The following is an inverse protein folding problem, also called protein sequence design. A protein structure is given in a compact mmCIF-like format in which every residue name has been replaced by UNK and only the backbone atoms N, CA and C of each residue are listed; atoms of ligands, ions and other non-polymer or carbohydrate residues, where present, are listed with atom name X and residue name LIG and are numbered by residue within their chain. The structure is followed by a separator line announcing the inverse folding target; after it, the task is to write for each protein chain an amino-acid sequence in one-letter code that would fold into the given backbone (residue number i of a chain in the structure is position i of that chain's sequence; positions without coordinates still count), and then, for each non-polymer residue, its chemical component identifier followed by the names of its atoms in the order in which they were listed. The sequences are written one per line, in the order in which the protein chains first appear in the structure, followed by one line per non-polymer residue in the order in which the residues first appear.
data_IF_525745963078
#
_entry.id   IF_525745963078
#
_cell.length_a   1.000
_cell.length_b   1.000
_cell.length_c   1.000
_cell.angle_alpha   90.00
_cell.angle_beta   90.00
_cell.angle_gamma   90.00
#
_symmetry.space_group_name_H-M   'P 1'
#
loop_
_entity.id
_entity.type
_entity.pdbx_description
1 polymer ?
#
# COMPACT_ATOMS: atom_id res chain seq x y z
N UNK A 1 -21.90 12.91 -10.19
CA UNK A 1 -22.95 11.44 -9.96
C UNK A 1 -23.77 11.59 -10.93
N UNK A 2 -23.90 11.74 -12.10
CA UNK A 2 -24.31 11.10 -13.24
C UNK A 2 -23.61 9.38 -13.69
N UNK A 3 -22.72 9.28 -13.02
CA UNK A 3 -22.53 7.66 -12.90
C UNK A 3 -23.09 6.79 -11.63
N UNK A 4 -24.00 7.36 -11.01
CA UNK A 4 -24.87 6.61 -10.32
C UNK A 4 -26.56 6.42 -10.64
N UNK A 5 -26.84 5.52 -10.24
CA UNK A 5 -28.82 5.40 -10.23
C UNK A 5 -29.17 4.24 -9.09
N UNK A 6 -30.26 5.08 -8.92
CA UNK A 6 -30.97 4.40 -7.61
C UNK A 6 -31.51 2.93 -8.46
N UNK A 7 -30.74 2.10 -7.02
CA UNK A 7 -31.23 0.32 -7.40
C UNK A 7 -31.10 -0.84 -5.74
N UNK A 8 -31.43 -1.28 -5.56
CA UNK A 8 -31.91 -1.95 -4.32
C UNK A 8 -30.41 -2.62 -3.96
N UNK A 9 -29.49 -3.10 -4.95
CA UNK A 9 -28.34 -3.62 -4.73
C UNK A 9 -27.09 -2.69 -4.05
N UNK A 10 -27.39 -1.76 -4.62
CA UNK A 10 -26.94 -0.17 -3.58
C UNK A 10 -26.48 0.30 -2.76
N UNK A 11 -26.31 1.26 -2.32
CA UNK A 11 -25.58 1.59 -0.95
C UNK A 11 -26.04 2.78 -0.76
N UNK A 12 -26.93 3.73 0.20
CA UNK A 12 -27.66 5.29 0.84
C UNK A 12 -26.21 5.95 0.00
N UNK A 13 -26.04 7.01 -0.16
CA UNK A 13 -25.33 8.18 -0.91
C UNK A 13 -24.55 8.47 0.18
N UNK A 14 -24.88 8.72 1.75
CA UNK A 14 -23.76 8.66 2.82
C UNK A 14 -23.27 7.88 3.23
N UNK A 15 -23.52 6.58 2.77
CA UNK A 15 -22.68 5.36 3.04
C UNK A 15 -21.48 5.22 2.21
N UNK A 16 -21.97 5.83 0.89
CA UNK A 16 -21.09 5.75 -0.48
C UNK A 16 -19.95 6.94 -0.52
N UNK A 17 -20.12 7.95 0.27
CA UNK A 17 -19.83 9.14 1.12
C UNK A 17 -18.75 9.54 1.45
N UNK A 18 -18.70 8.28 2.42
CA UNK A 18 -17.88 8.20 4.02
C UNK A 18 -17.45 6.29 3.77
N UNK A 19 -18.28 5.70 3.62
CA UNK A 19 -17.62 4.13 3.90
C UNK A 19 -16.85 3.95 2.90
N UNK A 20 -17.41 4.30 1.52
CA UNK A 20 -16.38 4.01 0.65
C UNK A 20 -14.86 4.76 -0.23
N UNK A 21 -15.69 6.22 -0.37
CA UNK A 21 -14.98 7.44 -0.79
C UNK A 21 -13.99 7.96 0.56
N UNK A 22 -14.45 8.58 2.12
CA UNK A 22 -13.91 8.46 2.94
C UNK A 22 -14.06 10.28 2.47
N UNK A 23 -14.91 11.33 2.01
CA UNK A 23 -14.87 12.18 1.69
C UNK A 23 -14.71 13.12 3.11
N UNK A 24 -15.79 12.87 3.61
CA UNK A 24 -15.25 13.97 4.72
C UNK A 24 -14.87 13.24 6.31
N UNK A 25 -14.43 14.39 7.45
CA UNK A 25 -13.88 13.92 8.45
C UNK A 25 -14.79 13.15 9.40
N UNK A 26 -14.13 11.85 9.71
CA UNK A 26 -14.72 10.87 10.15
C UNK A 26 -15.47 11.69 12.13
N UNK A 27 -15.19 12.35 12.19
CA UNK A 27 -15.82 13.34 13.61
C UNK A 27 -17.30 13.72 12.97
N UNK A 28 -17.65 14.06 11.76
CA UNK A 28 -19.08 14.38 11.31
C UNK A 28 -20.05 13.67 11.27
N UNK A 29 -20.96 14.18 12.01
CA UNK A 29 -21.92 13.18 12.25
C UNK A 29 -22.89 12.97 10.83
N UNK A 30 -23.96 12.08 10.40
CA UNK A 30 -24.20 11.65 9.22
C UNK A 30 -25.34 12.82 8.83
N UNK A 31 -25.98 13.63 9.41
CA UNK A 31 -27.12 14.58 9.65
C UNK A 31 -25.76 15.80 8.82
N UNK A 32 -25.11 16.42 9.59
CA UNK A 32 -24.21 17.18 9.70
C UNK A 32 -23.68 17.17 7.68
N UNK A 33 -23.18 15.85 8.00
CA UNK A 33 -22.88 15.69 6.41
C UNK A 33 -24.15 16.06 5.27
N UNK A 34 -25.43 15.55 5.42
CA UNK A 34 -26.44 15.55 4.77
C UNK A 34 -26.79 16.81 4.15
N UNK A 35 -26.65 17.93 5.17
CA UNK A 35 -26.62 19.54 5.64
C UNK A 35 -26.32 20.13 4.68
N UNK A 36 -24.83 19.80 5.04
CA UNK A 36 -23.48 20.23 3.66
C UNK A 36 -23.62 19.57 2.22
N UNK A 37 -24.15 18.75 2.35
CA UNK A 37 -24.46 17.81 1.00
C UNK A 37 -25.25 18.62 0.31
N UNK A 38 -26.65 18.61 0.91
CA UNK A 38 -27.90 19.89 0.30
C UNK A 38 -27.57 21.33 0.10
N UNK A 39 -26.69 22.15 0.98
CA UNK A 39 -26.33 23.36 0.99
C UNK A 39 -24.89 23.59 -0.59
N UNK A 40 -24.20 22.33 -0.97
CA UNK A 40 -23.18 23.03 -1.71
C UNK A 40 -23.73 22.04 -2.81
N UNK A 41 -24.73 21.32 -2.99
CA UNK A 41 -25.28 20.45 -4.24
C UNK A 41 -27.16 21.06 -4.42
N UNK A 42 -27.33 21.95 -3.97
CA UNK A 42 -28.72 22.67 -3.96
C UNK A 42 -29.19 22.17 -5.07
N UNK A 43 -28.84 22.92 -6.16
CA UNK A 43 -29.58 22.73 -7.65
C UNK A 43 -29.47 21.14 -7.90
N UNK A 44 -28.51 20.52 -7.63
CA UNK A 44 -28.54 18.78 -8.12
C UNK A 44 -29.87 17.90 -7.61
N UNK A 45 -30.08 18.24 -6.35
CA UNK A 45 -30.55 17.46 -4.88
C UNK A 45 -32.07 18.21 -5.26
N UNK A 46 -32.22 19.26 -5.59
CA UNK A 46 -33.59 19.42 -6.18
C UNK A 46 -34.41 19.02 -7.32
N UNK A 47 -33.37 18.68 -8.22
CA UNK A 47 -33.77 17.73 -9.62
C UNK A 47 -33.63 16.23 -9.35
N UNK A 48 -32.89 15.70 -8.51
CA UNK A 48 -32.42 14.28 -8.13
C UNK A 48 -32.71 13.93 -7.12
N UNK A 49 -34.18 14.38 -6.08
CA UNK A 49 -34.18 14.19 -4.65
C UNK A 49 -34.14 12.49 -4.00
N UNK A 50 -34.18 11.57 -5.30
CA UNK A 50 -34.29 9.77 -4.95
C UNK A 50 -32.86 9.66 -4.79
N UNK A 51 -32.04 10.14 -5.10
CA UNK A 51 -30.28 9.88 -4.72
C UNK A 51 -30.22 10.35 -2.78
N UNK A 52 -30.91 10.82 -2.17
CA UNK A 52 -30.61 11.35 -1.40
C UNK A 52 -31.32 10.23 0.19
N UNK A 53 -32.35 9.40 -0.89
CA UNK A 53 -33.54 8.91 -0.10
C UNK A 53 -33.03 7.53 -0.34
N UNK A 54 -32.89 7.06 -1.07
CA UNK A 54 -32.78 5.60 -1.82
C UNK A 54 -31.52 5.64 -2.40
N UNK A 55 -31.75 4.15 -1.54
CA UNK A 55 -29.90 3.13 -2.96
C UNK A 55 -29.83 3.50 -3.95
N UNK A 56 -28.50 3.93 -4.10
CA UNK A 56 -27.41 4.07 -5.01
C UNK A 56 -26.52 2.98 -5.44
N UNK A 57 -26.01 2.86 -6.99
CA UNK A 57 -25.06 2.27 -7.31
C UNK A 57 -24.46 2.62 -8.04
N UNK A 58 -23.29 2.32 -8.49
CA UNK A 58 -22.52 2.69 -9.73
C UNK A 58 -23.01 2.07 -11.10
N UNK A 59 -23.36 2.46 -11.78
CA UNK A 59 -24.04 2.19 -13.41
C UNK A 59 -23.28 0.90 -13.81
N UNK A 60 -22.34 1.08 -13.99
CA UNK A 60 -21.03 0.03 -14.76
C UNK A 60 -21.20 -1.21 -13.41
N UNK A 61 -21.24 -0.76 -12.24
CA UNK A 61 -21.49 -2.45 -11.44
C UNK A 61 -22.59 -3.32 -11.51
N UNK A 62 -23.61 -2.76 -12.55
CA UNK A 62 -24.69 -3.86 -12.96
C UNK A 62 -24.50 -4.21 -14.49
N UNK A 63 -23.05 -3.92 -14.89
CA UNK A 63 -22.70 -4.35 -16.13
C UNK A 63 -22.05 -5.40 -15.94
N UNK A 64 -22.29 -7.30 -15.95
CA UNK A 64 -21.47 -7.83 -15.75
C UNK A 64 -20.29 -7.78 -16.24
N UNK A 65 -20.27 -7.85 -17.50
CA UNK A 65 -19.04 -8.07 -18.35
C UNK A 65 -17.99 -6.83 -18.37
N UNK A 66 -18.87 -5.48 -18.19
CA UNK A 66 -17.86 -4.54 -17.53
C UNK A 66 -16.99 -5.23 -16.32
N UNK A 67 -17.43 -5.82 -15.01
CA UNK A 67 -16.85 -5.77 -13.80
C UNK A 67 -16.07 -7.28 -13.96
N UNK A 68 -16.35 -8.02 -14.93
CA UNK A 68 -15.57 -8.80 -15.37
C UNK A 68 -13.82 -8.62 -15.90
N UNK A 69 -14.19 -7.53 -16.57
CA UNK A 69 -13.35 -7.00 -17.13
C UNK A 69 -12.41 -6.14 -16.43
N UNK A 70 -12.75 -5.07 -15.44
CA UNK A 70 -12.27 -4.27 -15.05
C UNK A 70 -11.88 -4.78 -13.52
N UNK A 71 -12.40 -6.16 -13.37
CA UNK A 71 -11.89 -6.42 -11.81
C UNK A 71 -10.55 -6.99 -11.75
N UNK A 72 -9.86 -6.82 -10.95
CA UNK A 72 -8.13 -7.41 -10.40
C UNK A 72 -8.39 -8.62 -10.41
N UNK A 73 -9.19 -9.16 -9.70
CA UNK A 73 -9.30 -10.76 -9.61
C UNK A 73 -11.06 -11.76 -9.99
N UNK A 74 -10.57 -12.02 -11.24
CA UNK A 74 -11.48 -12.48 -12.01
C UNK A 74 -12.29 -13.84 -11.42
N UNK A 75 -13.52 -13.24 -10.56
CA UNK A 75 -14.20 -13.95 -9.87
C UNK A 75 -13.79 -14.80 -8.85
N UNK A 76 -12.70 -14.88 -8.30
CA UNK A 76 -12.54 -15.03 -7.29
C UNK A 76 -11.70 -14.07 -6.30
N UNK A 77 -11.74 -14.76 -4.78
CA UNK A 77 -11.52 -13.98 -3.33
C UNK A 77 -9.74 -13.52 -3.51
N UNK A 78 -9.32 -12.65 -2.74
CA UNK A 78 -7.96 -12.71 -2.27
C UNK A 78 -7.20 -14.11 -1.50
N UNK A 79 -8.38 -14.29 -0.71
CA UNK A 79 -8.14 -15.92 -0.38
C UNK A 79 -7.70 -16.91 -1.09
N UNK A 80 -9.13 -17.10 -2.23
CA UNK A 80 -8.82 -17.96 -2.81
C UNK A 80 -7.28 -17.77 -4.31
N UNK A 81 -7.15 -16.69 -4.13
CA UNK A 81 -5.81 -16.44 -5.28
C UNK A 81 -4.36 -16.94 -4.69
N UNK A 82 -4.74 -16.67 -3.41
CA UNK A 82 -3.27 -16.63 -2.01
C UNK A 82 -3.31 -18.59 -2.32
N UNK A 83 -4.55 -18.86 -2.45
CA UNK A 83 -4.74 -20.81 -2.17
C UNK A 83 -4.43 -20.97 -3.53
N UNK A 84 -4.64 -20.40 -4.78
CA UNK A 84 -4.06 -20.60 -6.01
C UNK A 84 -2.48 -20.79 -6.10
N UNK A 85 -2.11 -19.62 -5.67
CA UNK A 85 -0.60 -19.42 -5.36
C UNK A 85 -0.04 -20.52 -4.94
N UNK A 86 -0.22 -21.19 -3.79
CA UNK A 86 0.26 -21.78 -3.03
C UNK A 86 0.23 -23.00 -3.35
N UNK A 87 -1.09 -23.86 -4.17
CA UNK A 87 -1.54 -24.81 -4.39
C UNK A 87 -1.72 -25.14 -5.90
N UNK A 88 -1.50 -24.39 -6.34
CA UNK A 88 -2.08 -24.92 -7.90
C UNK A 88 -1.21 -24.40 -9.04
N UNK A 89 -0.99 -23.23 -9.13
CA UNK A 89 0.54 -22.44 -10.17
C UNK A 89 0.76 -20.74 -9.38
N UNK A 90 2.15 -21.46 -9.15
CA UNK A 90 2.19 -19.81 -8.38
C UNK A 90 2.65 -18.73 -9.17
N UNK A 91 3.33 -18.91 -10.39
CA UNK A 91 4.08 -18.54 -11.25
C UNK A 91 3.15 -17.93 -12.49
N UNK A 92 2.07 -18.21 -13.03
CA UNK A 92 1.07 -18.33 -14.28
C UNK A 92 -0.20 -18.29 -13.49
N UNK A 93 -0.50 -17.12 -12.56
CA UNK A 93 -2.12 -17.38 -12.22
C UNK A 93 -3.19 -16.72 -13.55
N UNK A 94 -3.92 -17.71 -14.11
CA UNK A 94 -5.04 -17.27 -14.65
C UNK A 94 -5.61 -16.19 -14.32
N UNK A 95 -6.18 -15.99 -12.98
CA UNK A 95 -7.44 -15.42 -12.95
C UNK A 95 -6.99 -13.96 -11.90
N UNK A 96 -5.72 -13.33 -12.44
CA UNK A 96 -5.73 -11.61 -12.67
C UNK A 96 -5.39 -11.27 -13.46
N UNK A 97 -5.71 -10.41 -13.76
CA UNK A 97 -6.01 -8.76 -14.65
C UNK A 97 -4.60 -7.67 -14.40
N UNK A 98 -4.03 -7.87 -14.57
CA UNK A 98 -2.43 -7.42 -14.48
C UNK A 98 -2.26 -5.97 -15.11
N UNK A 99 -3.16 -5.92 -16.49
CA UNK A 99 -3.08 -4.82 -16.97
C UNK A 99 -4.42 -3.57 -16.35
N UNK A 100 -5.24 -3.93 -15.47
CA UNK A 100 -5.93 -3.51 -14.36
C UNK A 100 -5.19 -2.83 -13.42
N UNK A 101 -4.60 -3.84 -12.60
CA UNK A 101 -3.50 -3.80 -11.74
C UNK A 101 -2.28 -2.83 -12.09
N UNK A 102 -1.75 -2.57 -12.90
CA UNK A 102 -0.96 -1.68 -13.77
C UNK A 102 -1.62 -0.26 -13.47
N UNK A 103 -2.84 -0.51 -14.31
CA UNK A 103 -3.33 1.37 -14.54
C UNK A 103 -3.68 1.69 -12.78
N UNK A 104 -4.57 0.71 -11.78
CA UNK A 104 -4.65 1.06 -10.93
C UNK A 104 -3.03 2.16 -9.99
N UNK A 105 -2.35 1.28 -10.06
CA UNK A 105 -1.26 1.53 -9.61
C UNK A 105 -0.39 2.90 -10.00
N UNK A 106 -0.80 3.05 -10.89
CA UNK A 106 -0.62 4.91 -11.14
C UNK A 106 -1.46 5.75 -10.57
N UNK A 107 -2.89 5.49 -9.62
CA UNK A 107 -3.48 6.43 -8.90
C UNK A 107 -2.63 6.83 -7.42
N UNK A 108 -2.06 5.75 -7.36
CA UNK A 108 -1.23 5.79 -5.90
C UNK A 108 0.89 5.96 -5.94
N UNK A 109 0.94 6.51 -7.06
CA UNK A 109 2.04 6.58 -6.85
C UNK A 109 2.83 7.88 -5.68
N UNK A 110 4.01 8.16 -5.27
CA UNK A 110 4.80 8.54 -4.55
C UNK A 110 6.17 8.90 -5.21
N UNK A 111 6.70 9.77 -4.86
CA UNK A 111 8.12 10.61 -5.67
C UNK A 111 8.60 10.82 -4.66
N UNK A 112 10.19 10.48 -4.64
CA UNK A 112 11.12 11.50 -3.30
C UNK A 112 11.84 11.84 -4.11
N UNK A 113 12.14 12.91 -3.94
CA UNK A 113 13.40 13.33 -4.64
C UNK A 113 14.45 14.06 -3.98
N UNK A 114 15.79 14.14 -4.90
CA UNK A 114 17.26 13.86 -3.99
C UNK A 114 16.83 14.98 -2.51
N UNK A 115 17.50 14.53 -1.62
CA UNK A 115 17.39 15.50 -0.31
C UNK A 115 16.31 15.53 -0.19
N UNK A 116 15.65 14.78 -0.46
CA UNK A 116 13.88 14.57 0.90
C UNK A 116 14.80 14.37 1.99
N UNK A 117 12.68 14.16 2.80
CA UNK A 117 13.69 14.30 3.92
C UNK A 117 14.51 12.25 3.90
N UNK A 118 15.40 12.11 5.23
CA UNK A 118 16.01 10.81 5.51
C UNK A 118 14.90 9.87 6.14
N UNK A 119 15.57 8.67 5.14
CA UNK A 119 14.91 7.37 5.49
C UNK A 119 16.17 6.40 6.60
N UNK A 120 15.44 5.44 7.26
CA UNK A 120 16.19 4.93 8.80
C UNK A 120 16.36 3.21 8.37
N UNK A 121 17.26 2.69 8.70
CA UNK A 121 17.37 1.47 8.55
C UNK A 121 17.72 0.86 9.85
N UNK A 122 17.34 0.03 10.36
CA UNK A 122 17.70 -0.73 12.23
C UNK A 122 18.33 -1.90 11.36
N UNK A 123 19.55 -2.14 12.52
CA UNK A 123 19.88 -3.74 12.06
C UNK A 123 20.59 -4.37 13.44
N UNK A 124 20.00 -5.13 14.08
CA UNK A 124 20.81 -5.85 15.82
C UNK A 124 22.15 -6.02 15.29
N UNK A 125 22.97 -5.52 16.27
CA UNK A 125 24.09 -5.87 16.78
C UNK A 125 24.81 -6.54 17.58
N UNK A 126 26.08 -7.29 17.79
CA UNK A 126 26.45 -7.79 18.98
C UNK A 126 27.58 -6.78 20.05
N UNK A 127 27.41 -6.82 21.14
CA UNK A 127 28.60 -6.25 21.82
C UNK A 127 29.67 -6.13 21.32
N UNK A 128 30.40 -4.98 21.16
CA UNK A 128 31.15 -4.94 20.73
C UNK A 128 31.30 -4.39 19.08
N UNK A 129 30.30 -5.28 18.58
CA UNK A 129 30.77 -4.66 17.12
C UNK A 129 29.59 -3.43 16.71
N UNK A 130 30.35 -2.81 15.71
CA UNK A 130 29.81 -1.49 14.96
C UNK A 130 29.54 -1.82 13.42
N UNK A 131 28.02 -1.67 13.08
CA UNK A 131 27.18 -2.24 11.71
C UNK A 131 28.04 -0.91 11.01
N UNK A 132 29.56 -0.66 9.69
CA UNK A 132 29.76 0.06 8.81
C UNK A 132 28.30 0.22 8.08
N UNK A 133 28.67 1.29 7.23
CA UNK A 133 27.92 2.29 6.65
C UNK A 133 27.12 1.16 5.36
N UNK A 134 28.45 0.83 4.55
CA UNK A 134 28.81 -0.41 3.57
C UNK A 134 27.85 -1.33 4.36
N UNK A 135 27.42 -2.09 5.10
CA UNK A 135 27.29 -3.15 6.02
C UNK A 135 25.52 -2.63 6.00
N UNK A 136 25.43 -1.74 6.06
CA UNK A 136 24.07 -1.01 6.02
C UNK A 136 22.88 -1.39 4.92
N UNK A 137 23.01 -1.68 3.91
CA UNK A 137 22.35 -1.80 2.43
C UNK A 137 21.83 -2.91 2.36
N UNK A 138 21.19 -3.40 1.44
CA UNK A 138 20.17 -4.41 1.27
C UNK A 138 21.01 -5.69 1.51
N UNK A 139 20.68 -6.95 1.85
CA UNK A 139 21.39 -8.30 1.96
C UNK A 139 21.60 -8.44 1.02
N UNK A 140 23.22 -9.44 0.26
CA UNK A 140 23.95 -9.63 -0.92
C UNK A 140 22.59 -10.59 -1.44
N UNK A 141 22.23 -10.42 -3.03
CA UNK A 141 21.73 -11.50 -3.83
C UNK A 141 21.95 -13.15 -3.39
N UNK A 142 20.92 -13.56 -3.64
CA UNK A 142 20.81 -15.34 -3.20
C UNK A 142 21.14 -15.52 -1.00
N UNK A 143 20.96 -14.20 -0.47
CA UNK A 143 20.83 -14.61 0.79
C UNK A 143 20.31 -13.56 1.48
N UNK A 144 19.48 -13.25 1.17
CA UNK A 144 18.40 -12.52 1.52
C UNK A 144 17.24 -13.73 2.00
N UNK A 145 16.90 -13.21 3.45
CA UNK A 145 15.57 -13.99 3.95
C UNK A 145 14.29 -13.62 3.08
N UNK A 146 13.16 -14.38 3.73
CA UNK A 146 11.90 -14.26 2.89
C UNK A 146 11.11 -13.07 3.44
N UNK A 147 10.65 -12.60 3.31
CA UNK A 147 9.41 -11.43 3.55
C UNK A 147 8.39 -11.10 3.01
N UNK A 148 7.50 -10.56 3.06
CA UNK A 148 6.05 -9.98 2.96
C UNK A 148 6.35 -9.59 0.90
N UNK A 149 7.64 -9.40 1.54
CA UNK A 149 7.68 -7.96 -0.12
C UNK A 149 8.61 -8.78 -1.05
N UNK A 150 9.53 -9.48 -0.52
CA UNK A 150 10.07 -10.06 -0.76
C UNK A 150 10.29 -11.91 -0.96
N UNK A 151 10.69 -12.22 -2.08
CA UNK A 151 10.84 -14.25 -1.85
C UNK A 151 12.01 -14.50 -1.49
N UNK A 152 12.14 -15.32 -0.47
CA UNK A 152 13.73 -15.90 -0.34
C UNK A 152 14.81 -15.77 -1.21
N UNK A 153 16.08 -15.21 -1.08
CA UNK A 153 17.26 -15.14 -1.76
C UNK A 153 16.96 -13.80 -3.01
N UNK A 154 15.82 -13.38 -3.03
CA UNK A 154 15.34 -11.86 -3.11
C UNK A 154 15.68 -10.80 -2.66
N UNK A 155 16.74 -9.94 -3.26
CA UNK A 155 17.01 -8.86 -1.58
C UNK A 155 16.58 -8.11 -2.34
N UNK A 156 16.00 -7.18 -1.46
CA UNK A 156 15.35 -5.85 -0.80
C UNK A 156 15.50 -4.93 -0.02
N UNK A 157 15.45 -3.00 -0.02
CA UNK A 157 16.65 -2.50 0.87
C UNK A 157 15.02 -1.86 1.73
N UNK A 158 14.73 -2.56 2.70
CA UNK A 158 13.57 -2.11 3.89
C UNK A 158 14.44 -1.03 4.55
N UNK A 159 13.18 -0.22 4.61
CA UNK A 159 13.41 1.59 5.47
C UNK A 159 12.24 1.80 5.72
N UNK A 160 12.29 2.95 6.91
CA UNK A 160 11.25 3.49 7.88
C UNK A 160 11.49 5.11 7.85
N UNK A 161 10.54 5.97 7.55
CA UNK A 161 10.67 7.13 7.22
C UNK A 161 10.60 7.83 8.96
N UNK A 162 11.20 7.11 9.77
CA UNK A 162 11.75 7.32 11.34
C UNK A 162 12.40 6.74 11.61
N UNK A 163 13.11 6.87 13.08
CA UNK A 163 13.90 5.31 13.70
C UNK A 163 13.49 4.91 14.48
N UNK A 164 12.13 5.54 15.73
CA UNK A 164 11.16 4.43 15.92
C UNK A 164 10.70 3.33 15.33
N UNK A 165 10.05 3.43 14.42
CA UNK A 165 9.94 2.77 13.31
C UNK A 165 10.63 2.11 12.31
N UNK A 166 12.05 1.92 12.26
CA UNK A 166 12.82 0.99 11.84
C UNK A 166 13.30 -0.23 13.20
N UNK A 167 13.19 0.11 14.35
CA UNK A 167 13.79 -0.44 15.59
C UNK A 167 12.40 -1.15 15.75
N UNK A 168 11.18 -0.72 15.77
CA UNK A 168 9.93 -1.95 15.90
C UNK A 168 9.75 -2.79 14.89
N UNK A 169 10.18 -2.64 13.30
CA UNK A 169 10.37 -3.22 12.79
C UNK A 169 11.28 -4.74 12.75
N UNK A 170 12.08 -4.23 13.11
CA UNK A 170 13.11 -5.51 13.60
C UNK A 170 12.90 -6.18 14.84
N UNK A 171 11.70 -5.76 15.80
CA UNK A 171 11.51 -6.46 16.86
C UNK A 171 12.83 -6.54 17.91
N UNK A 172 13.27 -5.31 18.21
CA UNK A 172 14.05 -5.14 19.03
C UNK A 172 13.29 -5.00 20.63
N UNK A 173 14.34 -5.83 21.31
CA UNK A 173 13.63 -6.15 22.96
C UNK A 173 14.71 -5.19 23.72
N UNK A 174 14.52 -5.32 25.16
CA UNK A 174 15.26 -4.55 25.70
C UNK A 174 16.55 -5.40 25.78
N UNK A 175 17.48 -5.01 26.52
CA UNK A 175 19.30 -5.31 26.32
C UNK A 175 19.77 -5.33 24.50
N UNK A 176 18.87 -5.61 23.84
CA UNK A 176 19.60 -5.29 22.72
C UNK A 176 20.02 -4.16 21.97
N UNK A 177 21.47 -4.54 21.20
CA UNK A 177 21.74 -3.43 20.73
C UNK A 177 21.83 -2.88 19.06
N UNK A 178 21.46 -1.73 18.65
CA UNK A 178 20.86 -1.46 17.64
C UNK A 178 21.84 -0.47 16.86
N UNK A 179 22.13 -0.93 15.56
CA UNK A 179 22.58 0.25 14.37
C UNK A 179 21.69 0.92 13.99
N UNK A 180 21.67 1.98 13.57
CA UNK A 180 20.30 2.70 12.75
C UNK A 180 21.38 3.57 11.78
N UNK A 181 21.61 2.95 10.64
CA UNK A 181 21.38 4.15 9.37
C UNK A 181 20.68 4.81 9.09
N UNK A 182 20.98 6.10 8.89
CA UNK A 182 20.29 7.17 7.82
C UNK A 182 20.90 7.10 6.84
N UNK A 183 19.77 6.80 5.85
CA UNK A 183 19.51 6.89 4.14
C UNK A 183 19.27 8.27 3.69
N UNK A 184 20.07 8.98 2.49
CA UNK A 184 19.72 9.75 1.92
C UNK A 184 19.22 9.48 0.28
N UNK A 185 18.08 9.78 -0.07
CA UNK A 185 17.99 9.77 -1.52
C UNK A 185 18.68 10.44 -2.26
N UNK A 186 19.61 10.06 -3.23
CA UNK A 186 20.54 10.63 -3.87
C UNK A 186 20.04 10.96 -5.27
N UNK A 187 19.10 10.13 -5.69
CA UNK A 187 18.51 10.50 -7.56
C UNK A 187 16.87 9.84 -7.13
N UNK A 188 15.96 10.05 -8.08
CA UNK A 188 14.52 10.74 -7.80
C UNK A 188 14.43 9.09 -7.56
N UNK A 189 13.12 8.93 -6.73
CA UNK A 189 12.90 7.80 -6.33
C UNK A 189 11.02 7.53 -6.81
N UNK A 190 10.45 6.67 -7.79
CA UNK A 190 8.93 6.47 -7.78
C UNK A 190 8.96 5.21 -6.82
N UNK A 191 7.31 5.11 -6.47
CA UNK A 191 6.81 3.99 -5.47
C UNK A 191 5.89 3.80 -5.54
N UNK A 192 5.34 2.58 -5.93
CA UNK A 192 3.73 2.24 -5.72
C UNK A 192 3.27 2.56 -4.35
N UNK A 193 2.26 3.76 -3.59
CA UNK A 193 2.55 4.05 -2.32
C UNK A 193 0.67 3.29 -1.80
N UNK A 194 0.69 2.18 -1.33
CA UNK A 194 -0.80 1.48 -1.03
C UNK A 194 -1.34 2.44 0.12
N UNK A 195 -0.69 2.96 1.04
CA UNK A 195 -1.36 3.72 1.99
C UNK A 195 -2.02 5.13 1.55
N UNK A 196 -2.01 5.65 0.45
CA UNK A 196 -2.69 6.23 -0.27
C UNK A 196 -4.19 5.65 -1.18
N UNK A 197 -4.23 4.56 -0.99
CA UNK A 197 -5.99 3.96 -1.74
C UNK A 197 -6.79 4.29 -0.80
N UNK A 198 -6.67 4.58 0.23
CA UNK A 198 -7.94 5.30 0.90
C UNK A 198 -8.12 6.73 0.51
N UNK A 199 -7.16 7.43 0.12
CA UNK A 199 -6.81 8.64 -0.65
C UNK A 199 -7.27 8.99 -2.16
N UNK A 200 -7.92 8.06 -2.94
CA UNK A 200 -8.46 7.61 -4.03
C UNK A 200 -9.74 8.53 -3.95
N UNK A 201 -9.99 9.32 -4.74
CA UNK A 201 -11.37 9.98 -4.46
C UNK A 201 -11.87 10.33 -5.52
N UNK A 202 -12.77 10.24 -6.30
CA UNK A 202 -13.41 10.79 -7.24
C UNK A 202 -13.45 12.58 -7.59
N UNK A 203 -13.66 13.38 -6.20
CA UNK A 203 -13.39 14.83 -5.57
C UNK A 203 -11.73 15.18 -5.75
N UNK A 204 -10.88 14.44 -6.21
CA UNK A 204 -9.25 14.82 -5.70
C UNK A 204 -8.37 14.75 -7.07
N UNK A 205 -9.22 14.09 -8.18
CA UNK A 205 -8.46 13.42 -9.64
C UNK A 205 -8.34 14.77 -10.06
N UNK A 206 -7.06 15.37 -10.07
CA UNK A 206 -7.05 16.82 -10.61
C UNK A 206 -7.40 17.02 -12.26
N UNK A 207 -8.49 17.82 -12.15
CA UNK A 207 -9.04 17.94 -13.98
C UNK A 207 -8.02 17.99 -14.67
N UNK A 208 -7.64 17.10 -16.01
CA UNK A 208 -6.59 17.48 -16.37
C UNK A 208 -5.64 16.36 -16.99
N UNK A 209 -5.53 15.47 -16.42
CA UNK A 209 -4.82 14.50 -17.05
C UNK A 209 -5.77 13.48 -17.79
N UNK A 210 -4.92 13.23 -18.94
CA UNK A 210 -5.63 12.47 -19.83
C UNK A 210 -5.75 11.27 -19.79
N UNK A 211 -5.91 10.75 -18.50
CA UNK A 211 -6.45 9.46 -18.58
C UNK A 211 -7.96 9.68 -17.64
N UNK A 212 -8.70 8.90 -18.30
CA UNK A 212 -10.01 8.73 -17.55
C UNK A 212 -10.07 8.19 -16.44
N UNK A 213 -10.54 8.47 -15.63
CA UNK A 213 -10.66 8.32 -14.30
C UNK A 213 -11.80 7.63 -13.95
N UNK A 214 -11.81 6.26 -14.22
CA UNK A 214 -12.56 5.53 -14.03
C UNK A 214 -13.19 4.96 -12.43
N UNK A 215 -13.88 5.82 -12.06
CA UNK A 215 -14.72 5.16 -10.52
C UNK A 215 -15.01 4.13 -10.59
N UNK A 216 -15.80 3.58 -11.15
CA UNK A 216 -16.21 1.97 -11.21
C UNK A 216 -15.55 1.32 -10.90
N UNK A 217 -14.00 0.75 -12.08
CA UNK A 217 -12.75 0.24 -11.65
C UNK A 217 -12.35 0.71 -10.50
N UNK A 218 -11.96 2.10 -10.26
CA UNK A 218 -11.44 1.83 -8.59
C UNK A 218 -12.43 1.33 -7.58
N UNK A 219 -13.45 1.63 -7.47
CA UNK A 219 -14.35 1.09 -6.66
C UNK A 219 -14.91 -0.32 -6.59
N UNK A 220 -14.88 -1.17 -7.92
CA UNK A 220 -14.95 -3.05 -8.16
C UNK A 220 -13.37 -3.19 -6.94
N UNK A 221 -12.58 -2.66 -7.40
CA UNK A 221 -11.10 -3.08 -6.89
C UNK A 221 -10.46 -2.61 -5.48
N UNK A 222 -11.61 -1.49 -4.89
CA UNK A 222 -10.90 -0.63 -3.68
C UNK A 222 -10.99 -2.53 -3.10
N UNK A 223 -11.91 -3.30 -2.32
CA UNK A 223 -11.28 -3.86 -1.51
C UNK A 223 -10.51 -5.23 -1.33
N UNK A 224 -9.83 -5.44 -2.75
CA UNK A 224 -8.66 -5.77 -2.83
C UNK A 224 -7.49 -5.01 -2.49
N UNK A 225 -7.67 -3.70 -2.99
CA UNK A 225 -6.27 -2.98 -3.05
C UNK A 225 -6.09 -2.81 -0.96
N UNK A 226 -7.38 -2.70 -0.80
CA UNK A 226 -7.31 -2.30 0.94
C UNK A 226 -6.95 -3.84 1.12
N UNK A 227 -7.05 -5.03 0.89
CA UNK A 227 -6.94 -6.50 1.81
C UNK A 227 -4.91 -6.65 1.11
N UNK A 228 -4.95 -5.98 -0.14
CA UNK A 228 -3.01 -5.98 -0.34
C UNK A 228 -2.97 -5.40 0.96
N UNK A 229 -2.96 -3.85 0.85
CA UNK A 229 -2.30 -3.50 1.92
C UNK A 229 -2.36 -3.60 3.17
N UNK A 230 -3.31 -4.51 3.51
CA UNK A 230 -3.38 -4.58 5.18
C UNK A 230 -2.34 -6.45 5.02
N UNK A 231 -2.42 -7.06 4.21
CA UNK A 231 -1.57 -8.28 4.05
C UNK A 231 0.38 -7.64 4.06
N UNK A 232 0.26 -6.58 3.73
CA UNK A 232 1.66 -6.25 3.39
C UNK A 232 2.09 -5.69 4.73
N UNK A 233 1.02 -4.40 5.54
CA UNK A 233 1.43 -4.00 6.82
C UNK A 233 1.47 -5.04 8.00
N UNK A 234 0.37 -6.01 7.90
CA UNK A 234 0.65 -6.42 9.27
C UNK A 234 2.00 -7.63 9.26
N UNK A 235 2.24 -7.49 10.60
CA UNK A 235 3.07 -8.50 10.86
C UNK A 235 2.69 -9.62 10.93
N UNK A 236 2.86 -10.90 10.66
CA UNK A 236 2.30 -12.12 10.75
C UNK A 236 3.10 -12.55 12.19
N UNK A 237 2.10 -13.47 13.29
CA UNK A 237 3.08 -14.35 14.62
C UNK A 237 3.87 -15.06 13.97
N UNK A 238 4.87 -15.47 15.03
CA UNK A 238 6.38 -16.15 14.81
C UNK A 238 6.18 -17.36 14.48
N UNK A 239 4.68 -17.94 14.32
CA UNK A 239 4.41 -19.55 13.91
C UNK A 239 4.17 -19.40 12.59
N UNK A 240 4.70 -18.56 11.59
CA UNK A 240 3.75 -17.74 10.12
C UNK A 240 4.33 -18.85 8.98
N UNK A 241 4.22 -19.62 8.59
CA UNK A 241 3.95 -20.69 7.04
C UNK A 241 4.30 -19.45 6.41
N UNK A 242 5.95 -19.28 5.68
CA UNK A 242 6.07 -18.69 4.48
C UNK A 242 5.54 -18.57 3.46
N UNK A 243 4.81 -19.46 3.17
CA UNK A 243 4.12 -19.36 2.45
C UNK A 243 2.47 -19.01 2.47
N UNK A 244 2.13 -18.19 3.66
CA UNK A 244 1.70 -17.29 3.98
C UNK A 244 1.97 -15.80 3.35
N UNK A 245 2.93 -15.43 2.84
CA UNK A 245 3.29 -14.29 2.01
C UNK A 245 3.37 -14.31 0.46
N UNK A 246 3.30 -15.49 -0.19
CA UNK A 246 3.01 -16.01 -1.58
C UNK A 246 2.37 -14.61 -2.83
N UNK A 247 1.24 -14.40 -1.54
CA UNK A 247 0.40 -13.41 -2.71
C UNK A 247 1.37 -11.95 -2.81
N UNK A 248 1.59 -11.66 -1.44
CA UNK A 248 2.20 -9.98 -1.80
C UNK A 248 3.42 -10.41 -2.35
N UNK A 249 3.96 -11.52 -2.12
CA UNK A 249 5.52 -11.30 -2.98
C UNK A 249 5.18 -11.46 -4.44
N UNK A 250 3.76 -12.20 -5.11
CA UNK A 250 3.59 -12.00 -6.18
C UNK A 250 2.95 -10.93 -6.66
N UNK A 251 2.48 -9.88 -6.56
CA UNK A 251 2.05 -8.42 -6.38
C UNK A 251 3.40 -7.41 -6.47
N UNK A 252 4.14 -8.12 -5.64
CA UNK A 252 5.56 -7.21 -5.60
C UNK A 252 6.48 -7.44 -6.78
N UNK A 253 6.81 -8.63 -7.06
CA UNK A 253 7.30 -8.99 -8.46
C UNK A 253 6.47 -7.94 -9.41
N UNK A 254 5.35 -8.50 -10.07
CA UNK A 254 4.73 -8.11 -10.53
C UNK A 254 5.50 -6.49 -10.61
N UNK A 255 5.04 -5.32 -9.15
CA UNK A 255 5.34 -4.21 -9.88
C UNK A 255 7.14 -4.05 -9.97
N UNK A 256 8.04 -4.79 -9.38
CA UNK A 256 9.21 -4.46 -9.71
C UNK A 256 9.56 -4.75 -11.14
N UNK A 257 8.29 -5.70 -11.98
CA UNK A 257 8.77 -6.00 -13.68
C UNK A 257 8.19 -5.04 -14.43
N UNK A 258 7.28 -3.87 -13.70
CA UNK A 258 6.74 -2.82 -14.63
C UNK A 258 7.62 -2.18 -15.51
N UNK A 259 7.48 -1.84 -17.20
CA UNK A 259 8.05 -1.22 -17.10
C UNK A 259 7.03 0.31 -18.61
N UNK A 260 8.38 0.96 -18.85
CA UNK A 260 7.25 1.63 -19.91
C UNK A 260 7.87 1.45 -21.24
N UNK A 261 7.43 2.23 -22.17
CA UNK A 261 7.63 1.78 -23.42
C UNK A 261 9.18 1.65 -23.94
N UNK A 262 10.29 2.31 -23.39
CA UNK A 262 11.63 2.29 -23.32
C UNK A 262 12.25 1.01 -22.56
N UNK A 263 11.42 0.18 -22.04
CA UNK A 263 12.04 -0.85 -21.16
C UNK A 263 12.65 -0.56 -20.01
N UNK A 264 12.70 0.96 -19.99
CA UNK A 264 12.53 1.23 -18.26
C UNK A 264 11.75 0.90 -17.12
N UNK A 265 12.23 0.80 -16.06
CA UNK A 265 11.51 0.13 -14.42
C UNK A 265 10.84 1.30 -14.77
N UNK A 266 9.63 1.38 -14.19
CA UNK A 266 8.85 2.53 -14.05
C UNK A 266 8.50 2.93 -12.17
N UNK A 267 9.13 1.72 -11.67
CA UNK A 267 8.85 1.65 -9.63
C UNK A 267 10.15 1.40 -9.35
N UNK A 268 10.73 2.08 -8.64
CA UNK A 268 11.95 1.88 -7.76
C UNK A 268 11.37 0.90 -6.43
N UNK A 269 10.05 0.92 -6.28
CA UNK A 269 9.67 -0.03 -4.83
C UNK A 269 8.05 0.11 -4.47
N UNK A 270 7.88 -0.10 -3.41
CA UNK A 270 6.45 0.08 -2.65
C UNK A 270 6.66 0.63 -1.62
N UNK A 271 5.93 1.58 -1.02
CA UNK A 271 5.31 2.38 0.15
C UNK A 271 4.21 2.16 0.92
N UNK A 272 4.24 1.74 2.31
CA UNK A 272 2.72 1.18 3.08
C UNK A 272 2.86 1.34 4.54
N UNK A 273 1.61 1.74 4.82
CA UNK A 273 1.90 2.40 6.24
C UNK A 273 2.36 1.47 7.16
N UNK A 274 3.01 2.01 8.32
CA UNK A 274 3.45 1.23 9.51
C UNK A 274 2.59 0.73 10.31
N UNK A 275 2.41 -0.52 10.50
CA UNK A 275 1.60 -1.00 12.06
C UNK A 275 1.61 0.20 12.62
N UNK A 276 2.97 -0.23 13.43
CA UNK A 276 3.18 1.10 14.57
C UNK A 276 3.42 2.23 14.79
N UNK A 277 2.55 3.20 13.95
CA UNK A 277 2.41 4.09 13.62
C UNK A 277 1.51 4.54 12.56
N UNK A 278 0.50 5.88 13.17
CA UNK A 278 -0.56 6.17 12.05
C UNK A 278 0.03 6.50 10.75
N UNK A 279 1.11 7.77 11.04
CA UNK A 279 2.03 8.89 10.50
C UNK A 279 2.76 8.10 9.84
N UNK A 280 3.70 7.42 10.51
CA UNK A 280 5.20 6.54 9.95
C UNK A 280 4.80 5.43 8.39
N UNK A 281 5.64 5.54 7.65
CA UNK A 281 5.62 4.60 6.41
C UNK A 281 6.86 3.59 6.68
N UNK A 282 6.96 2.78 5.95
CA UNK A 282 7.63 1.78 5.52
C UNK A 282 7.44 1.47 3.82
N UNK A 283 9.11 1.75 3.33
CA UNK A 283 9.68 2.01 1.85
C UNK A 283 10.26 0.58 1.84
N UNK A 284 10.14 -0.13 0.73
CA UNK A 284 10.88 -1.08 0.38
C UNK A 284 11.40 -0.81 -0.87
N UNK A 285 12.51 -0.94 -1.26
CA UNK A 285 13.38 -0.61 -2.72
C UNK A 285 13.89 -1.62 -3.20
N UNK A 286 13.85 -2.51 -4.43
CA UNK A 286 13.77 -3.15 -5.07
C UNK A 286 14.99 -3.03 -6.06
N UNK A 287 15.88 -2.10 -5.87
CA UNK A 287 17.15 -1.94 -6.00
C UNK A 287 18.04 -2.10 -5.45
N UNK A 288 18.94 -3.05 -5.15
CA UNK A 288 20.08 -3.04 -3.97
C UNK A 288 21.46 -3.35 -4.55
N UNK A 289 21.62 -2.72 -5.08
CA UNK A 289 23.59 -2.48 -5.81
C UNK A 289 23.89 -1.53 -5.48
N UNK A 290 25.15 -1.49 -4.93
CA UNK A 290 25.71 -0.35 -4.83
C UNK A 290 26.02 1.06 -5.50
N UNK A 291 26.02 0.36 -6.56
CA UNK A 291 26.13 1.38 -7.86
C UNK A 291 24.90 2.32 -8.75
N UNK A 292 24.02 1.29 -8.27
CA UNK A 292 22.45 1.72 -8.61
C UNK A 292 21.33 2.27 -7.74
N UNK A 293 22.01 1.85 -6.69
CA UNK A 293 20.79 1.97 -5.29
C UNK A 293 20.61 3.71 -5.41
N UNK A 294 19.74 4.03 -5.53
CA UNK A 294 19.09 5.60 -5.42
C UNK A 294 19.22 6.51 -4.06
N UNK A 295 19.60 5.54 -2.97
CA UNK A 295 19.12 5.73 -1.99
C UNK A 295 20.47 5.37 -0.87
N UNK A 296 21.73 6.07 -0.15
CA UNK A 296 23.02 5.70 0.25
C UNK A 296 22.84 5.90 2.20
N UNK A 297 23.42 4.89 2.86
CA UNK A 297 23.96 5.43 3.88
C UNK A 297 24.49 6.31 4.21
N UNK A 298 24.47 7.36 4.63
CA UNK A 298 25.48 8.63 5.23
C UNK A 298 25.78 8.74 6.47
N UNK A 299 24.94 7.92 7.72
CA UNK A 299 25.34 7.83 8.81
C UNK A 299 24.99 7.06 9.44
N UNK A 300 25.55 6.15 10.49
CA UNK A 300 25.40 5.17 11.36
C UNK A 300 25.61 5.35 13.04
N UNK A 301 24.48 5.41 13.49
CA UNK A 301 24.40 5.73 14.96
C UNK A 301 23.94 4.46 15.91
N UNK A 302 25.12 4.18 17.24
CA UNK A 302 24.54 2.63 17.45
C UNK A 302 23.71 3.29 18.70
N UNK A 303 22.96 1.99 19.32
CA UNK A 303 21.79 2.64 20.51
C UNK A 303 22.05 1.20 21.13
N UNK A 304 21.32 1.32 22.54
CA UNK A 304 21.77 0.46 23.08
C UNK A 304 19.79 0.87 23.87
N UNK A 305 18.67 -0.51 23.91
CA UNK A 305 17.23 -0.34 23.94
C UNK A 305 17.56 -0.63 25.74
N UNK A 306 17.04 0.56 26.15
CA UNK A 306 17.04 0.53 27.84
C UNK A 306 15.36 0.13 28.34
N UNK A 307 14.44 0.26 27.63
CA UNK A 307 13.18 0.06 27.52
C UNK A 307 12.18 -0.39 26.56
N UNK A 308 11.43 -0.76 26.31
CA UNK A 308 9.95 -1.29 25.74
C UNK A 308 9.01 -1.11 26.24
N UNK A 309 7.65 -0.48 25.37
CA UNK A 309 6.99 0.08 26.15
C UNK A 309 5.47 -0.96 25.15
N UNK A 310 4.47 -1.61 26.02
CA UNK A 310 3.86 -2.92 25.51
C UNK A 310 2.26 -2.11 25.41
N UNK A 311 1.61 -2.29 24.57
CA UNK A 311 0.21 -2.47 24.13
C UNK A 311 -0.37 -3.72 24.76
N UNK A 312 -1.41 -3.78 25.20
CA UNK A 312 -1.99 -4.92 25.20
C UNK A 312 -3.26 -5.14 25.19
N UNK A 313 -3.73 -5.62 24.33
CA UNK A 313 -5.57 -5.82 24.41
C UNK A 313 -5.89 -7.37 25.07
N UNK A 314 -7.30 -7.47 25.61
CA UNK A 314 -7.58 -8.37 25.67
C UNK A 314 -8.13 -9.47 24.42
N UNK A 315 -7.50 -10.83 24.67
CA UNK A 315 -8.02 -11.81 23.97
C UNK A 315 -8.62 -12.28 24.21
N UNK A 316 -10.54 -11.92 23.76
CA UNK A 316 -11.72 -12.55 24.14
C UNK A 316 -11.96 -13.86 22.89
#
# INVERSE_FOLDING_TARGET
MDSYKVHDAGALLIDELQSVWKVFNSQLDENTIMSLMKSICRDYFNNHRDLLTKKIVLIKKLDSEYVKQHSILKNISWTDFRKQLKEENRYHPSNINIDVLKSLFSYIESDYQPNSLPLYRARKSREGETIEKRNMGAPKPGKSGEGRINAKGVACLYLATDEPTCIKEIRAGVFDIVCIGKFQVNSPIKLVNLSKINKISPFKVPYGNNAAFDIAEIDINRKFLEELNDNIRTPQASSDDPLDYIGTQYISDYIKSITDDDNQKIYDGIEFASTHSQTERNIVLFETSLDTCKCECVNVVKYYISSVEYQCELSV
#
